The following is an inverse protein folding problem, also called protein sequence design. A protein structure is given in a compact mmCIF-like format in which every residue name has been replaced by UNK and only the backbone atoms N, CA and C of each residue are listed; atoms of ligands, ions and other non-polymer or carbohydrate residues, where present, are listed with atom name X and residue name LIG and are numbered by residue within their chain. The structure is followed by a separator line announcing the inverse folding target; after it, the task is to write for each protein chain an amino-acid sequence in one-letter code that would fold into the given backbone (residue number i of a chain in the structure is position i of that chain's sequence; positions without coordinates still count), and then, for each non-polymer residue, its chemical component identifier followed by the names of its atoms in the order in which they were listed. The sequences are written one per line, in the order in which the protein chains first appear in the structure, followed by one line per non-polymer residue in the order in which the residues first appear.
data_IF_379806912848
#
_entry.id   IF_379806912848
#
_cell.length_a   1.000
_cell.length_b   1.000
_cell.length_c   1.000
_cell.angle_alpha   90.00
_cell.angle_beta   90.00
_cell.angle_gamma   90.00
#
_symmetry.space_group_name_H-M   'P 1'
#
loop_
_entity.id
_entity.type
_entity.pdbx_description
1 polymer ?
#
# COMPACT_ATOMS: atom_id res chain seq x y z
N UNK A 1 -1.08 15.83 12.97
CA UNK A 1 -1.72 15.81 12.90
C UNK A 1 -2.11 15.32 12.36
N UNK A 2 -2.50 14.88 12.19
CA UNK A 2 -3.19 13.88 11.27
C UNK A 2 -3.10 13.39 10.73
N UNK A 3 -2.45 13.38 9.44
CA UNK A 3 -2.79 12.80 8.87
C UNK A 3 -2.21 11.28 8.83
N UNK A 4 -2.25 10.58 9.31
CA UNK A 4 -1.77 9.65 9.62
C UNK A 4 -3.13 9.30 9.23
N UNK A 5 -4.17 8.98 9.50
CA UNK A 5 -5.40 8.08 9.12
C UNK A 5 -5.27 7.32 7.91
N UNK A 6 -4.58 7.70 7.49
CA UNK A 6 -4.96 7.68 6.16
C UNK A 6 -4.99 6.07 5.98
N UNK A 7 -3.73 5.46 6.39
CA UNK A 7 -3.27 4.35 6.64
C UNK A 7 -4.54 3.11 6.41
N UNK A 8 -5.33 3.48 6.92
CA UNK A 8 -6.41 2.76 8.14
C UNK A 8 -7.20 2.02 6.36
N UNK A 9 -7.19 2.94 5.92
CA UNK A 9 -7.79 2.50 4.73
C UNK A 9 -7.68 1.42 3.87
N UNK A 10 -6.26 1.05 3.10
CA UNK A 10 -5.98 0.37 2.61
C UNK A 10 -6.71 -0.79 2.66
N UNK A 11 -7.13 -1.09 3.77
CA UNK A 11 -8.05 -2.72 3.68
C UNK A 11 -8.83 -2.98 2.82
N UNK A 12 -9.43 -2.28 2.77
CA UNK A 12 -10.94 -2.50 1.97
C UNK A 12 -10.80 -3.17 0.76
N UNK A 13 -9.88 -2.55 0.27
CA UNK A 13 -9.71 -3.44 -1.01
C UNK A 13 -9.91 -4.07 -1.91
N UNK A 14 -10.04 -5.12 -1.48
CA UNK A 14 -9.77 -6.24 -2.05
C UNK A 14 -10.74 -6.57 -2.88
N UNK A 15 -11.90 -5.77 -3.02
CA UNK A 15 -12.74 -6.23 -3.75
C UNK A 15 -12.29 -6.18 -5.06
N UNK A 16 -12.87 -6.91 -5.66
CA UNK A 16 -12.46 -6.71 -6.98
C UNK A 16 -13.30 -5.58 -7.50
N UNK A 17 -12.92 -5.36 -7.87
CA UNK A 17 -13.09 -3.89 -8.44
C UNK A 17 -14.12 -3.80 -9.95
N UNK A 18 -14.87 -3.81 -9.71
CA UNK A 18 -15.38 -3.74 -11.22
C UNK A 18 -15.43 -2.38 -11.16
N UNK A 19 -15.64 -1.39 -9.94
CA UNK A 19 -16.22 -0.37 -10.62
C UNK A 19 -14.72 0.94 -9.91
N UNK A 20 -14.72 1.83 -10.53
CA UNK A 20 -13.52 2.95 -10.23
C UNK A 20 -14.39 3.27 -8.43
N UNK A 21 -13.21 3.59 -7.71
CA UNK A 21 -13.51 4.11 -6.23
C UNK A 21 -13.01 5.37 -6.49
N UNK A 22 -13.33 6.19 -5.44
CA UNK A 22 -12.54 7.36 -5.52
C UNK A 22 -12.59 8.12 -4.33
N UNK A 23 -11.45 8.08 -3.19
CA UNK A 23 -11.85 8.84 -1.90
C UNK A 23 -10.39 9.92 -1.70
N UNK A 24 -11.78 10.79 -1.30
CA UNK A 24 -10.62 12.23 -0.90
C UNK A 24 -10.49 12.37 0.58
N UNK A 25 -9.23 13.06 0.32
CA UNK A 25 -8.59 13.28 1.89
C UNK A 25 -8.55 14.59 1.73
N UNK A 26 -9.46 15.29 3.42
CA UNK A 26 -9.56 16.42 3.66
C UNK A 26 -8.82 16.83 4.73
N UNK A 27 -8.53 17.97 4.84
CA UNK A 27 -7.91 18.32 6.48
C UNK A 27 -8.68 18.49 7.37
N UNK A 28 -8.21 19.22 8.90
CA UNK A 28 -9.42 19.38 9.64
C UNK A 28 -10.53 20.53 9.52
N UNK A 29 -9.97 21.57 8.17
CA UNK A 29 -10.50 22.82 7.81
C UNK A 29 -11.40 22.59 6.66
N UNK A 30 -11.80 20.98 6.16
CA UNK A 30 -12.07 20.54 5.15
C UNK A 30 -11.66 20.90 3.82
N UNK A 31 -10.63 21.38 3.64
CA UNK A 31 -10.05 21.57 2.33
C UNK A 31 -8.81 20.08 1.93
N UNK A 32 -9.36 19.80 0.17
CA UNK A 32 -8.86 18.94 -0.06
C UNK A 32 -7.49 18.30 0.29
N UNK A 33 -6.81 17.32 0.85
CA UNK A 33 -5.47 17.49 0.60
C UNK A 33 -5.08 16.53 -0.26
N UNK A 34 -5.58 15.59 -0.75
CA UNK A 34 -5.73 14.87 -2.34
C UNK A 34 -6.38 13.75 -2.14
N UNK A 35 -6.28 13.08 -3.22
CA UNK A 35 -7.31 12.04 -3.35
C UNK A 35 -6.76 10.62 -3.69
N UNK A 36 -7.28 9.60 -4.18
CA UNK A 36 -6.81 8.10 -4.71
C UNK A 36 -7.79 7.80 -4.76
N UNK A 37 -7.85 7.10 -6.63
CA UNK A 37 -8.69 6.39 -7.30
C UNK A 37 -8.33 5.03 -7.12
N UNK A 38 -8.98 4.26 -7.86
CA UNK A 38 -9.11 2.75 -7.62
C UNK A 38 -9.83 2.45 -9.30
N UNK A 39 -8.95 1.88 -10.09
CA UNK A 39 -9.84 1.63 -11.31
C UNK A 39 -10.14 -0.03 -11.20
N UNK A 40 -10.73 -0.14 -12.05
CA UNK A 40 -11.24 -1.83 -12.34
C UNK A 40 -10.28 -2.59 -12.62
N UNK A 41 -8.98 -2.21 -13.12
CA UNK A 41 -8.12 -3.39 -13.38
C UNK A 41 -7.04 -3.36 -12.44
N UNK A 42 -7.42 -2.85 -10.84
CA UNK A 42 -6.84 -2.91 -9.59
C UNK A 42 -5.36 -1.80 -9.63
N UNK A 43 -5.19 -0.83 -10.35
CA UNK A 43 -4.62 0.51 -10.35
C UNK A 43 -5.19 1.82 -9.22
N UNK A 44 -4.06 1.93 -8.49
CA UNK A 44 -4.38 2.86 -7.47
C UNK A 44 -3.66 4.07 -8.25
N UNK A 45 -4.36 5.26 -7.86
CA UNK A 45 -3.34 6.24 -8.25
C UNK A 45 -3.78 7.46 -7.37
N UNK A 46 -2.84 8.33 -7.03
CA UNK A 46 -2.92 9.07 -5.99
C UNK A 46 -2.44 10.19 -6.21
N UNK A 47 -3.14 11.13 -5.96
CA UNK A 47 -2.85 12.66 -6.37
C UNK A 47 -3.11 13.76 -5.47
N UNK A 48 -2.16 14.79 -5.38
CA UNK A 48 -2.08 15.76 -4.22
C UNK A 48 -3.65 17.32 -4.43
N UNK A 49 -3.26 17.86 -3.60
CA UNK A 49 -4.07 19.12 -3.69
C UNK A 49 -4.47 19.66 -5.08
N UNK A 50 -3.52 19.53 -5.81
CA UNK A 50 -3.88 20.31 -7.09
C UNK A 50 -4.43 19.35 -8.23
N UNK A 51 -4.27 18.29 -7.80
CA UNK A 51 -4.71 17.12 -8.82
C UNK A 51 -3.40 16.37 -9.78
N UNK A 52 -2.18 16.78 -9.27
CA UNK A 52 -1.34 16.17 -9.84
C UNK A 52 -0.94 14.98 -9.33
N UNK A 53 -0.31 13.67 -10.40
CA UNK A 53 0.05 12.04 -9.64
C UNK A 53 0.73 12.55 -8.68
N UNK A 54 1.06 11.67 -7.59
CA UNK A 54 2.24 11.41 -6.37
C UNK A 54 2.53 10.05 -6.71
N UNK A 55 1.60 9.26 -7.44
CA UNK A 55 2.00 7.81 -7.48
C UNK A 55 1.22 6.97 -7.70
N UNK A 56 1.51 5.57 -8.11
CA UNK A 56 0.75 4.77 -8.55
C UNK A 56 1.11 3.48 -7.39
N UNK A 57 0.00 2.65 -7.51
CA UNK A 57 0.12 1.18 -6.89
C UNK A 57 -0.67 0.57 -8.00
N UNK A 58 -0.28 -0.70 -8.27
CA UNK A 58 -1.25 -1.70 -9.12
C UNK A 58 -0.72 -2.87 -8.41
N UNK A 59 -1.81 -3.97 -8.31
CA UNK A 59 -2.01 -5.24 -7.24
C UNK A 59 -1.98 -6.30 -8.81
N UNK A 60 -1.15 -7.49 -8.63
CA UNK A 60 -1.88 -8.03 -9.76
C UNK A 60 -2.35 -9.21 -9.17
N UNK A 61 -2.61 -10.63 -10.08
CA UNK A 61 -3.50 -11.57 -9.66
C UNK A 61 -2.47 -12.50 -9.01
N UNK A 62 -1.65 -12.38 -9.12
CA UNK A 62 -0.46 -13.37 -7.94
C UNK A 62 -0.12 -12.63 -6.53
N UNK A 63 -0.82 -11.10 -6.23
CA UNK A 63 -0.89 -10.77 -5.13
C UNK A 63 0.08 -10.06 -4.75
N UNK A 64 1.17 -9.33 -5.95
CA UNK A 64 2.43 -8.27 -6.21
C UNK A 64 1.89 -7.55 -6.14
N UNK A 65 2.16 -6.64 -5.19
CA UNK A 65 1.59 -4.83 -5.55
C UNK A 65 2.89 -4.09 -5.76
N UNK A 66 3.05 -3.31 -6.90
CA UNK A 66 4.04 -2.37 -7.04
C UNK A 66 4.18 -0.53 -6.89
N UNK A 67 4.66 -0.35 -6.35
CA UNK A 67 4.08 0.91 -6.12
C UNK A 67 5.26 1.70 -7.14
N UNK A 68 5.01 2.46 -7.54
CA UNK A 68 5.57 3.84 -8.61
C UNK A 68 5.53 5.27 -8.35
N UNK A 69 6.44 6.19 -8.39
CA UNK A 69 6.43 7.58 -8.11
C UNK A 69 5.30 8.09 -9.52
N UNK A 70 5.63 9.22 -9.03
CA UNK A 70 5.27 10.54 -10.15
C UNK A 70 5.41 10.50 -11.31
N UNK A 71 6.92 9.85 -11.65
CA UNK A 71 7.53 9.70 -13.06
C UNK A 71 6.99 8.38 -13.50
N UNK A 72 6.65 7.32 -12.93
CA UNK A 72 6.26 6.05 -12.83
C UNK A 72 7.50 5.07 -12.68
N UNK A 73 8.29 5.49 -12.19
CA UNK A 73 9.24 4.63 -11.67
C UNK A 73 8.91 3.72 -10.70
N UNK A 74 9.59 2.81 -10.42
CA UNK A 74 9.27 1.77 -9.72
C UNK A 74 9.96 2.68 -8.22
N UNK A 75 9.50 1.96 -7.44
CA UNK A 75 9.52 2.36 -5.85
C UNK A 75 10.05 1.27 -5.07
N UNK A 76 8.83 0.15 -5.50
CA UNK A 76 9.29 -0.91 -4.56
C UNK A 76 8.23 -1.98 -4.36
N UNK A 77 8.14 -3.00 -4.09
CA UNK A 77 7.08 -4.20 -4.64
C UNK A 77 6.81 -4.68 -3.08
N UNK A 78 5.88 -5.25 -2.65
CA UNK A 78 4.86 -6.07 -2.00
C UNK A 78 4.33 -7.17 -2.28
N UNK A 79 4.82 -8.46 -1.95
CA UNK A 79 4.34 -9.38 -2.23
C UNK A 79 4.16 -10.29 -0.91
N UNK A 80 2.66 -11.03 -1.25
CA UNK A 80 2.22 -11.60 0.05
C UNK A 80 1.84 -13.27 -0.65
N UNK A 81 2.35 -13.84 0.66
CA UNK A 81 2.73 -15.55 0.17
C UNK A 81 0.92 -16.55 0.50
N UNK A 82 0.84 -17.19 -0.03
CA UNK A 82 -0.19 -18.00 0.48
C UNK A 82 -0.57 -18.51 2.14
N UNK A 83 0.84 -18.43 2.56
CA UNK A 83 1.51 -18.34 4.20
C UNK A 83 1.07 -17.20 4.69
N UNK A 84 0.41 -16.36 4.53
CA UNK A 84 0.53 -14.96 5.15
C UNK A 84 1.98 -14.32 5.19
N UNK A 85 2.85 -14.27 4.94
CA UNK A 85 4.01 -13.55 4.67
C UNK A 85 4.04 -12.39 3.90
N UNK A 86 4.40 -11.67 3.89
CA UNK A 86 4.66 -10.38 3.17
C UNK A 86 5.99 -10.26 3.08
N UNK A 87 6.52 -10.23 2.04
CA UNK A 87 7.85 -9.42 1.55
C UNK A 87 7.61 -7.84 1.03
N UNK A 88 9.14 -7.36 1.41
CA UNK A 88 9.27 -5.58 0.81
C UNK A 88 10.15 -5.59 0.51
N UNK A 89 10.15 -5.14 -0.88
CA UNK A 89 11.45 -5.21 -1.20
C UNK A 89 11.60 -3.40 -2.37
N UNK A 90 12.93 -3.28 -2.51
CA UNK A 90 12.84 -1.68 -3.07
C UNK A 90 13.03 -1.61 -4.07
N UNK A 91 13.38 -0.83 -5.07
CA UNK A 91 13.45 -0.76 -6.71
C UNK A 91 14.40 -1.57 -6.71
N UNK A 92 15.38 -1.55 -6.36
CA UNK A 92 16.05 -2.61 -7.68
C UNK A 92 16.00 -4.43 -7.00
N UNK A 93 14.88 -4.28 -5.99
CA UNK A 93 14.30 -5.55 -5.85
C UNK A 93 14.73 -6.42 -4.85
N UNK A 94 15.63 -5.75 -3.98
CA UNK A 94 16.56 -6.05 -2.37
C UNK A 94 15.24 -6.41 -1.52
N UNK A 95 15.72 -7.18 -0.73
CA UNK A 95 14.35 -7.24 0.36
C UNK A 95 14.95 -6.68 1.48
N UNK A 96 13.52 -6.06 1.70
CA UNK A 96 13.88 -4.80 2.68
C UNK A 96 13.12 -5.29 4.23
N UNK A 97 12.65 -5.76 3.99
CA UNK A 97 11.92 -6.70 5.20
C UNK A 97 10.85 -7.70 4.97
N UNK A 98 9.93 -8.30 5.94
CA UNK A 98 8.88 -9.53 6.15
C UNK A 98 8.29 -9.19 7.23
N UNK A 99 6.85 -9.08 6.83
CA UNK A 99 5.91 -9.64 8.19
C UNK A 99 5.30 -10.87 7.88
N UNK A 100 5.04 -11.29 8.56
CA UNK A 100 4.57 -12.61 8.76
C UNK A 100 3.11 -12.48 10.33
N UNK A 101 1.82 -13.17 9.50
CA UNK A 101 0.85 -12.84 10.13
C UNK A 101 0.51 -14.56 10.86
N UNK A 102 0.26 -15.01 12.19
CA UNK A 102 -0.05 -15.99 12.65
C UNK A 102 -1.60 -16.38 12.76
N UNK A 103 -2.23 -17.49 12.97
CA UNK A 103 -3.32 -17.97 12.85
C UNK A 103 -3.85 -17.00 14.78
N UNK A 104 -3.68 -16.55 15.10
CA UNK A 104 -4.04 -15.90 16.67
C UNK A 104 -3.60 -14.48 16.10
N UNK A 105 -3.55 -13.65 14.50
CA UNK A 105 -3.43 -12.43 14.95
C UNK A 105 -1.96 -11.78 15.11
N UNK A 106 -1.26 -12.59 15.22
CA UNK A 106 -0.16 -11.86 15.36
C UNK A 106 0.82 -11.10 14.83
N UNK A 107 1.12 -10.41 14.15
CA UNK A 107 1.83 -10.08 13.28
C UNK A 107 3.82 -9.90 13.44
N UNK A 108 4.43 -10.06 13.17
CA UNK A 108 6.00 -9.97 13.18
C UNK A 108 6.21 -9.82 12.21
N UNK A 109 7.24 -8.41 12.46
CA UNK A 109 7.76 -7.64 11.37
C UNK A 109 9.59 -7.50 11.74
N UNK A 110 9.80 -8.22 10.48
CA UNK A 110 11.40 -8.60 10.53
C UNK A 110 12.18 -7.40 9.56
N UNK A 111 13.44 -7.30 9.97
CA UNK A 111 14.52 -6.44 8.85
C UNK A 111 15.28 -7.00 7.80
N UNK A 112 15.60 -6.64 7.01
CA UNK A 112 16.04 -7.43 5.52
C UNK A 112 17.13 -8.58 5.67
N UNK A 113 17.29 -8.41 7.43
CA UNK A 113 17.99 -9.96 7.84
C UNK A 113 17.83 -11.20 8.15
N UNK A 114 16.48 -10.45 8.48
CA UNK A 114 15.43 -11.89 8.65
C UNK A 114 15.36 -11.36 10.86
N UNK A 115 16.30 -10.29 10.99
CA UNK A 115 15.87 -10.00 12.74
C UNK A 115 14.81 -9.66 12.94
N UNK A 116 13.71 -10.21 14.01
CA UNK A 116 12.98 -9.65 14.30
C UNK A 116 12.63 -7.98 15.07
N UNK A 117 11.68 -7.27 14.45
CA UNK A 117 11.82 -5.80 14.37
C UNK A 117 10.74 -5.42 15.32
N UNK A 118 9.89 -6.63 15.77
CA UNK A 118 8.75 -6.03 16.19
C UNK A 118 7.32 -6.43 16.08
N UNK A 119 6.60 -6.59 17.12
CA UNK A 119 5.34 -7.27 16.70
C UNK A 119 4.29 -7.00 17.25
N UNK A 120 2.77 -6.83 16.34
CA UNK A 120 1.69 -6.39 17.09
C UNK A 120 0.62 -7.56 16.84
N UNK A 121 -0.49 -7.40 17.76
CA UNK A 121 -1.50 -8.44 18.06
C UNK A 121 -2.93 -7.51 17.50
#
# INVERSE_FOLDING_TARGET
MKKTLVVALFAVMGIAGFADTKTTYRDAMGRVQGTRTTDSYGRTTYRDAMGRVQGTQTTDSYGRTTYRDAMGRVQGTRTMDSYGRTTYRDAQGRIQGSSTTDRNGRTTYRDAQGRIRGSQK
#
